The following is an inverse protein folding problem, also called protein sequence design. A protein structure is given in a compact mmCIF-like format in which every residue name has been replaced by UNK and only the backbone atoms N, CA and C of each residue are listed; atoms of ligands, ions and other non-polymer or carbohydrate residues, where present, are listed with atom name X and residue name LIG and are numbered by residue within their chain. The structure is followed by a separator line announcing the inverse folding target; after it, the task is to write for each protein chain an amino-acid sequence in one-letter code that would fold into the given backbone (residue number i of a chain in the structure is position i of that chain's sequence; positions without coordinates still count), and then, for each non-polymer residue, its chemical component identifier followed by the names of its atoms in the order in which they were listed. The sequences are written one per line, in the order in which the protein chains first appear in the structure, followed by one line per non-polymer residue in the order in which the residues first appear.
data_IF_855073128433
#
_entry.id   IF_855073128433
#
_cell.length_a   1.000
_cell.length_b   1.000
_cell.length_c   1.000
_cell.angle_alpha   90.00
_cell.angle_beta   90.00
_cell.angle_gamma   90.00
#
_symmetry.space_group_name_H-M   'P 1'
#
loop_
_entity.id
_entity.type
_entity.pdbx_description
1 polymer ?
#
# COMPACT_ATOMS: atom_id res chain seq x y z
N UNK A 1 42.86 24.30 48.56
CA UNK A 1 42.86 23.27 47.39
C UNK A 1 42.36 22.30 47.77
N UNK A 2 40.79 22.14 47.36
CA UNK A 2 40.17 20.77 47.55
C UNK A 2 39.59 20.64 46.25
N UNK A 3 39.72 19.67 45.84
CA UNK A 3 39.57 19.03 44.49
C UNK A 3 38.45 17.65 44.83
N UNK A 4 37.04 18.61 44.68
CA UNK A 4 35.73 17.31 44.92
C UNK A 4 35.52 16.20 43.39
N UNK A 5 35.44 14.98 44.06
CA UNK A 5 35.49 14.45 42.55
C UNK A 5 33.71 14.51 42.17
N UNK A 6 33.95 14.61 40.32
CA UNK A 6 32.47 14.81 39.64
C UNK A 6 32.18 13.23 39.30
N UNK A 7 31.16 12.91 39.93
CA UNK A 7 30.37 11.69 39.76
C UNK A 7 30.29 11.44 38.17
N UNK A 8 30.09 9.90 37.92
CA UNK A 8 29.41 9.73 36.48
C UNK A 8 28.38 9.39 36.09
N UNK A 9 28.12 10.33 35.14
CA UNK A 9 27.46 9.84 33.88
C UNK A 9 25.84 9.00 34.57
N UNK A 10 24.82 9.77 34.26
CA UNK A 10 23.77 9.61 34.04
C UNK A 10 23.56 8.54 33.12
N UNK A 11 23.00 7.49 32.44
CA UNK A 11 23.00 7.26 31.20
C UNK A 11 21.28 7.16 30.86
N UNK A 12 21.56 8.39 29.62
CA UNK A 12 19.97 8.59 29.44
C UNK A 12 19.21 7.23 29.10
N UNK A 13 18.07 7.62 29.54
CA UNK A 13 17.37 6.03 28.84
C UNK A 13 17.36 5.55 27.23
N UNK A 14 17.62 4.43 27.10
CA UNK A 14 17.98 4.17 25.81
C UNK A 14 16.22 4.33 25.05
N UNK A 15 15.77 5.43 23.97
CA UNK A 15 14.80 5.00 23.54
C UNK A 15 14.49 4.20 23.19
N UNK A 16 13.23 3.45 23.85
CA UNK A 16 13.02 2.63 23.10
C UNK A 16 11.81 3.01 22.13
N UNK A 17 12.66 3.55 20.95
CA UNK A 17 11.99 3.86 19.91
C UNK A 17 11.76 2.64 18.41
N UNK A 18 12.42 2.06 18.10
CA UNK A 18 12.63 1.32 16.45
C UNK A 18 13.16 -0.46 17.05
N UNK A 19 11.78 -0.81 17.30
CA UNK A 19 12.15 -2.24 17.25
C UNK A 19 12.66 -2.82 15.94
N UNK A 20 13.69 -3.76 15.94
CA UNK A 20 14.27 -4.19 14.98
C UNK A 20 13.36 -4.89 14.01
N UNK A 21 12.40 -4.58 12.78
CA UNK A 21 11.47 -4.81 12.54
C UNK A 21 11.65 -5.43 11.17
N UNK A 22 13.49 -6.00 10.77
CA UNK A 22 13.81 -6.64 9.26
C UNK A 22 13.63 -5.26 8.65
N UNK A 23 13.64 -5.73 7.17
CA UNK A 23 13.39 -5.12 5.70
C UNK A 23 12.11 -4.53 6.15
N UNK A 24 11.86 -3.04 5.47
CA UNK A 24 10.61 -2.69 5.83
C UNK A 24 10.30 -2.28 7.37
N UNK A 25 8.86 -1.26 7.23
CA UNK A 25 8.32 -1.29 8.71
C UNK A 25 6.62 -1.81 8.63
N UNK A 26 7.21 -3.21 9.24
CA UNK A 26 5.73 -3.90 9.60
C UNK A 26 4.22 -3.40 10.04
N UNK A 27 4.86 -2.13 11.14
CA UNK A 27 3.78 -1.52 12.17
C UNK A 27 3.30 -0.69 11.08
N UNK A 28 3.49 -0.17 10.33
CA UNK A 28 3.15 0.81 9.39
C UNK A 28 2.25 0.50 8.34
N UNK A 29 3.51 -0.99 7.81
CA UNK A 29 1.72 -1.54 6.88
C UNK A 29 0.63 -2.17 7.19
N UNK A 30 0.72 -2.58 8.72
CA UNK A 30 -0.39 -3.09 9.54
C UNK A 30 -1.18 -1.63 9.90
N UNK A 31 -0.69 -0.42 10.45
CA UNK A 31 -1.55 0.71 10.40
C UNK A 31 -2.34 0.67 8.85
N UNK A 32 -1.75 0.94 8.24
CA UNK A 32 -1.97 1.31 6.80
C UNK A 32 -3.33 0.35 6.19
N UNK A 33 -3.14 -1.30 6.44
CA UNK A 33 -4.41 -2.11 6.12
C UNK A 33 -5.42 -1.95 7.04
N UNK A 34 -5.30 -1.34 8.31
CA UNK A 34 -6.49 -1.34 9.49
C UNK A 34 -7.29 -0.02 9.05
N UNK A 35 -5.99 0.75 8.50
CA UNK A 35 -7.00 2.18 8.17
C UNK A 35 -7.69 2.01 6.80
N UNK A 36 -7.20 1.46 6.21
CA UNK A 36 -7.91 1.00 4.71
C UNK A 36 -9.03 0.10 4.62
N UNK A 37 -9.08 -0.97 6.01
CA UNK A 37 -10.18 -1.54 6.23
C UNK A 37 -11.39 -0.59 6.93
N UNK A 38 -10.87 -0.03 8.07
CA UNK A 38 -11.96 1.15 8.46
C UNK A 38 -12.57 1.99 7.75
N UNK A 39 -12.01 2.98 6.62
CA UNK A 39 -12.29 3.82 5.44
C UNK A 39 -13.39 3.21 4.97
N UNK A 40 -12.68 2.06 4.07
CA UNK A 40 -13.86 1.21 3.39
C UNK A 40 -15.46 0.62 4.10
N UNK A 41 -14.92 0.50 5.40
CA UNK A 41 -16.30 0.40 6.15
C UNK A 41 -17.22 1.19 6.62
N UNK A 42 -16.93 2.76 6.63
CA UNK A 42 -16.76 3.97 6.92
C UNK A 42 -18.11 4.64 6.19
N UNK A 43 -19.29 5.15 6.44
CA UNK A 43 -20.20 6.09 5.53
C UNK A 43 -19.43 6.55 4.65
N UNK A 44 -18.58 7.58 4.76
CA UNK A 44 -18.16 8.44 4.06
C UNK A 44 -17.23 7.34 3.18
N UNK A 45 -16.52 6.57 3.52
CA UNK A 45 -15.91 5.36 2.15
C UNK A 45 -17.53 4.53 1.61
N UNK A 46 -17.85 4.17 1.91
CA UNK A 46 -19.50 3.40 1.75
C UNK A 46 -19.29 4.38 0.21
N UNK A 47 -20.19 5.90 1.17
CA UNK A 47 -20.28 6.69 -0.50
C UNK A 47 -19.47 6.42 -1.28
N UNK A 48 -18.08 7.12 -0.82
CA UNK A 48 -17.28 7.08 -2.37
C UNK A 48 -17.14 6.27 -2.91
N UNK A 49 -17.51 4.68 -2.52
CA UNK A 49 -17.30 3.26 -3.20
C UNK A 49 -18.70 3.52 -4.46
N UNK A 50 -19.45 4.03 -3.67
CA UNK A 50 -21.12 4.34 -4.60
C UNK A 50 -20.83 5.24 -5.65
N UNK A 51 -20.20 6.09 -5.23
CA UNK A 51 -19.65 7.31 -6.61
C UNK A 51 -18.29 6.91 -7.40
N UNK A 52 -17.69 5.71 -7.09
CA UNK A 52 -16.26 5.67 -7.68
C UNK A 52 -16.11 5.35 -8.80
N UNK A 53 -17.28 5.07 -9.44
CA UNK A 53 -17.63 4.94 -11.05
C UNK A 53 -18.10 6.67 -11.71
N UNK A 54 -18.52 7.29 -11.24
CA UNK A 54 -19.14 8.79 -11.13
C UNK A 54 -18.28 9.55 -11.69
N UNK A 55 -17.63 9.70 -13.42
CA UNK A 55 -16.59 10.20 -13.50
C UNK A 55 -17.31 11.39 -14.70
N UNK A 56 -17.25 12.66 -14.61
CA UNK A 56 -17.18 13.77 -15.44
C UNK A 56 -16.86 13.54 -16.82
N UNK A 57 -17.53 13.54 -18.01
CA UNK A 57 -17.01 13.87 -19.01
C UNK A 57 -15.62 13.84 -19.48
N UNK A 58 -15.08 14.92 -18.88
CA UNK A 58 -13.57 15.04 -18.98
C UNK A 58 -12.46 14.04 -18.43
N UNK A 59 -13.13 13.00 -17.44
CA UNK A 59 -12.40 11.95 -16.76
C UNK A 59 -12.82 11.10 -17.42
N UNK A 60 -13.96 10.68 -17.99
CA UNK A 60 -14.38 9.44 -18.61
C UNK A 60 -13.60 9.48 -19.98
N UNK A 61 -13.62 10.64 -21.12
CA UNK A 61 -12.63 10.55 -22.30
C UNK A 61 -11.07 10.68 -22.23
N UNK A 62 -10.53 10.97 -20.87
CA UNK A 62 -9.55 11.00 -20.20
C UNK A 62 -8.99 9.44 -20.04
N UNK A 63 -10.04 8.75 -19.77
CA UNK A 63 -9.85 7.08 -19.17
C UNK A 63 -9.98 6.26 -20.23
N UNK A 64 -11.09 6.40 -21.56
CA UNK A 64 -11.22 5.81 -22.60
C UNK A 64 -9.62 5.87 -23.34
N UNK A 65 -9.12 7.24 -23.62
CA UNK A 65 -7.73 7.29 -24.38
C UNK A 65 -6.50 6.98 -24.12
N UNK A 66 -6.15 6.96 -22.10
CA UNK A 66 -5.67 5.95 -21.19
C UNK A 66 -5.46 4.55 -21.68
N UNK A 67 -7.00 3.80 -21.88
CA UNK A 67 -6.90 2.29 -22.20
C UNK A 67 -6.73 2.02 -23.28
N UNK A 68 -7.02 2.94 -24.31
CA UNK A 68 -7.01 2.66 -25.79
C UNK A 68 -5.85 2.80 -25.76
N UNK A 69 -4.84 3.81 -25.63
CA UNK A 69 -3.29 3.44 -25.44
C UNK A 69 -2.89 2.46 -25.12
N UNK A 70 -2.81 1.88 -23.74
CA UNK A 70 -2.33 0.39 -22.83
C UNK A 70 -2.69 -0.81 -23.78
N UNK A 71 -3.72 -0.41 -24.33
CA UNK A 71 -4.03 -1.52 -25.78
C UNK A 71 -3.53 -1.50 -26.78
N UNK A 72 -3.07 -0.27 -27.33
CA UNK A 72 -2.49 -0.39 -28.43
C UNK A 72 -0.81 -0.90 -27.98
N UNK A 73 -0.11 -0.49 -26.86
CA UNK A 73 0.96 -0.98 -26.40
C UNK A 73 1.15 -2.43 -25.90
N UNK A 74 -0.09 -3.17 -25.22
CA UNK A 74 0.35 -4.13 -24.78
C UNK A 74 0.61 -4.92 -25.83
N UNK A 75 1.84 -5.78 -25.74
CA UNK A 75 2.41 -7.00 -26.13
C UNK A 75 1.21 -7.92 -26.24
N UNK A 76 1.16 -8.37 -27.35
CA UNK A 76 0.03 -10.03 -27.62
C UNK A 76 -0.07 -10.80 -26.16
N UNK A 77 -1.01 -10.66 -25.37
CA UNK A 77 -1.61 -11.32 -24.03
C UNK A 77 -0.74 -12.99 -24.66
N UNK A 78 -0.36 -13.46 -23.81
CA UNK A 78 0.18 -14.74 -23.93
C UNK A 78 -0.58 -15.71 -24.14
N UNK A 79 -0.44 -16.38 -24.94
CA UNK A 79 -1.33 -17.91 -25.59
C UNK A 79 -1.84 -18.63 -24.66
N UNK A 80 -0.88 -18.59 -23.22
CA UNK A 80 -0.89 -19.51 -21.99
C UNK A 80 -2.42 -18.89 -20.98
N UNK A 81 -2.33 -17.79 -21.28
CA UNK A 81 -3.77 -17.01 -20.44
C UNK A 81 -4.89 -17.61 -21.20
N UNK A 82 -5.26 -17.86 -22.06
CA UNK A 82 -6.03 -18.20 -23.22
C UNK A 82 -6.57 -19.66 -23.20
N UNK A 83 -5.28 -21.02 -22.98
CA UNK A 83 -5.16 -21.83 -23.19
C UNK A 83 -5.76 -22.62 -21.95
N UNK A 84 -7.03 -22.78 -22.01
CA UNK A 84 -7.59 -23.47 -20.66
C UNK A 84 -6.89 -24.62 -20.81
N UNK A 85 -6.37 -24.53 -19.20
CA UNK A 85 -5.99 -25.86 -18.89
C UNK A 85 -7.42 -27.35 -19.19
N UNK A 86 -6.71 -27.93 -20.21
CA UNK A 86 -7.44 -29.09 -20.27
C UNK A 86 -7.36 -30.25 -18.84
N UNK A 87 -8.41 -30.51 -19.17
CA UNK A 87 -7.71 -31.70 -18.25
C UNK A 87 -7.11 -32.77 -17.66
N UNK A 88 -5.79 -32.50 -17.23
CA UNK A 88 -5.02 -33.62 -16.86
C UNK A 88 -5.41 -34.71 -17.30
N UNK A 89 -5.41 -35.66 -18.09
CA UNK A 89 -5.48 -36.90 -18.17
C UNK A 89 -4.51 -37.96 -17.28
N UNK A 90 -5.18 -38.89 -16.41
CA UNK A 90 -4.23 -39.45 -15.43
C UNK A 90 -3.48 -40.54 -16.48
#
# INVERSE_FOLDING_TARGET
MSTERRAPGARKPARNGDKNQGEGNRDAAQQYNEAQRAFVSSERGREAIRHAGDLDDDARRAAEAAERKGRAHAKDEDPAVTRRHGPGEG
#
